data_IF_062266963899
#
_entry.id   IF_062266963899
#
_cell.length_a   1.000
_cell.length_b   1.000
_cell.length_c   1.000
_cell.angle_alpha   90.00
_cell.angle_beta   90.00
_cell.angle_gamma   90.00
#
_symmetry.space_group_name_H-M   'P 1'
#
loop_
_entity.id
_entity.type
_entity.pdbx_description
1 polymer ?
#
# COMPACT_ATOMS: atom_id res chain seq x y z
N UNK A 1 -23.76 -57.10 26.08
CA UNK A 1 -22.45 -56.89 25.12
C UNK A 1 -23.18 -56.06 24.19
N UNK A 2 -24.51 -55.35 24.62
CA UNK A 2 -24.85 -54.55 23.23
C UNK A 2 -25.17 -53.02 23.47
N UNK A 3 -24.55 -52.71 24.82
CA UNK A 3 -24.54 -51.60 25.51
C UNK A 3 -23.91 -50.71 24.89
N UNK A 4 -22.46 -51.02 24.19
CA UNK A 4 -21.06 -50.18 23.68
C UNK A 4 -21.77 -50.20 22.60
N UNK A 5 -22.18 -50.83 21.38
CA UNK A 5 -22.30 -50.25 20.09
C UNK A 5 -23.40 -48.85 20.08
N UNK A 6 -24.47 -48.94 20.76
CA UNK A 6 -25.00 -47.67 20.63
C UNK A 6 -24.50 -46.11 21.45
N UNK A 7 -23.34 -46.21 22.22
CA UNK A 7 -22.69 -45.04 22.14
C UNK A 7 -21.70 -44.93 21.55
N UNK A 8 -21.13 -45.61 20.68
CA UNK A 8 -20.80 -45.43 19.25
C UNK A 8 -21.28 -44.55 18.19
N UNK A 9 -22.42 -45.06 18.22
CA UNK A 9 -23.49 -44.71 17.18
C UNK A 9 -23.73 -42.96 17.35
N UNK A 10 -24.00 -42.73 18.70
CA UNK A 10 -24.29 -41.42 19.28
C UNK A 10 -23.48 -40.43 19.56
N UNK A 11 -21.84 -40.73 19.54
CA UNK A 11 -20.93 -40.57 19.33
C UNK A 11 -20.49 -39.97 17.84
N UNK A 12 -20.83 -40.39 16.90
CA UNK A 12 -20.33 -40.54 15.72
C UNK A 12 -21.80 -39.39 15.23
N UNK A 13 -23.01 -39.73 15.43
CA UNK A 13 -23.95 -39.12 15.00
C UNK A 13 -23.45 -37.36 15.71
N UNK A 14 -23.48 -37.31 16.87
CA UNK A 14 -23.35 -35.99 17.04
C UNK A 14 -22.30 -35.56 16.67
N UNK A 15 -21.10 -36.10 16.58
CA UNK A 15 -19.63 -35.19 15.57
C UNK A 15 -20.43 -34.69 14.07
N UNK A 16 -21.33 -35.54 13.46
CA UNK A 16 -21.07 -35.60 12.02
C UNK A 16 -22.17 -34.30 12.32
N UNK A 17 -22.83 -34.42 13.07
CA UNK A 17 -24.26 -33.13 13.64
C UNK A 17 -23.43 -32.00 13.57
N UNK A 18 -22.38 -31.63 14.58
CA UNK A 18 -21.99 -30.14 14.58
C UNK A 18 -21.01 -30.65 13.54
N UNK A 19 -20.14 -31.53 12.77
CA UNK A 19 -19.03 -30.68 11.57
C UNK A 19 -20.30 -30.25 10.26
N UNK A 20 -21.72 -30.92 10.43
CA UNK A 20 -22.64 -30.05 9.73
C UNK A 20 -22.81 -28.80 9.43
N UNK A 21 -23.00 -28.49 11.06
CA UNK A 21 -23.51 -27.12 11.50
C UNK A 21 -22.58 -26.37 11.40
N UNK A 22 -21.42 -26.28 11.87
CA UNK A 22 -20.41 -25.87 10.98
C UNK A 22 -19.77 -25.36 9.79
N UNK A 23 -20.10 -26.46 8.85
CA UNK A 23 -19.53 -25.99 7.52
C UNK A 23 -20.66 -25.09 6.74
N UNK A 24 -22.19 -25.28 7.01
CA UNK A 24 -23.29 -24.73 6.69
C UNK A 24 -22.72 -23.05 7.20
N UNK A 25 -22.73 -22.96 8.24
CA UNK A 25 -21.90 -21.24 8.96
C UNK A 25 -21.16 -20.88 8.40
N UNK A 26 -19.76 -21.79 8.55
CA UNK A 26 -18.76 -21.45 7.23
C UNK A 26 -19.22 -20.68 6.07
N UNK A 27 -19.97 -21.19 4.86
CA UNK A 27 -20.56 -21.53 3.72
C UNK A 27 -21.20 -19.56 3.42
N UNK A 28 -22.25 -19.37 4.75
CA UNK A 28 -23.20 -18.07 4.61
C UNK A 28 -22.44 -16.71 5.10
N UNK A 29 -20.99 -17.47 5.82
CA UNK A 29 -19.69 -16.22 6.01
C UNK A 29 -18.92 -15.78 5.20
N UNK A 30 -18.26 -16.84 4.03
CA UNK A 30 -17.97 -16.95 3.31
C UNK A 30 -18.37 -16.23 2.04
N UNK A 31 -19.70 -15.98 1.83
CA UNK A 31 -20.93 -15.40 0.95
C UNK A 31 -20.97 -14.15 0.99
N UNK A 32 -20.98 -14.04 2.76
CA UNK A 32 -21.39 -12.65 2.83
C UNK A 32 -20.30 -11.78 3.07
N UNK A 33 -18.81 -12.30 3.01
CA UNK A 33 -17.78 -11.48 3.11
C UNK A 33 -17.42 -11.51 1.21
N UNK A 34 -18.43 -12.65 0.42
CA UNK A 34 -17.85 -11.82 -0.34
C UNK A 34 -18.09 -10.53 -1.12
N UNK A 35 -19.82 -10.82 -1.01
CA UNK A 35 -20.36 -9.63 -1.24
C UNK A 35 -19.97 -8.42 -0.58
N UNK A 36 -19.91 -8.15 0.46
CA UNK A 36 -19.09 -6.99 0.90
C UNK A 36 -17.98 -6.86 0.33
N UNK A 37 -16.84 -7.70 0.05
CA UNK A 37 -15.92 -7.45 -1.07
C UNK A 37 -16.25 -6.42 -2.31
N UNK A 38 -16.79 -7.51 -3.08
CA UNK A 38 -17.32 -7.56 -4.54
C UNK A 38 -17.92 -5.42 -3.71
N UNK A 39 -18.39 -5.24 -3.28
CA UNK A 39 -19.08 -3.76 -2.74
C UNK A 39 -17.79 -2.72 -2.73
N UNK A 40 -17.14 -3.44 -1.71
CA UNK A 40 -15.80 -2.35 -1.16
C UNK A 40 -14.93 -2.27 -2.95
N UNK A 41 -15.08 -3.48 -3.48
CA UNK A 41 -14.10 -3.56 -4.62
C UNK A 41 -14.64 -2.61 -5.59
N UNK A 42 -16.36 -2.37 -5.62
CA UNK A 42 -16.95 -1.34 -6.92
C UNK A 42 -16.53 -0.18 -6.30
N UNK A 43 -16.92 0.38 -4.53
CA UNK A 43 -16.62 1.47 -4.30
C UNK A 43 -15.37 2.38 -4.18
N UNK A 44 -14.46 1.51 -4.39
CA UNK A 44 -12.95 1.57 -4.79
C UNK A 44 -12.81 1.89 -6.38
N UNK A 45 -13.15 1.30 -7.34
CA UNK A 45 -13.50 1.26 -8.18
C UNK A 45 -13.75 2.79 -8.87
N UNK A 46 -15.26 3.44 -8.29
CA UNK A 46 -15.60 5.11 -8.75
C UNK A 46 -15.45 5.66 -7.90
N UNK A 47 -14.17 5.51 -6.81
CA UNK A 47 -13.48 6.37 -6.29
C UNK A 47 -12.10 6.80 -6.68
N UNK A 48 -11.68 5.52 -7.66
CA UNK A 48 -10.24 5.47 -8.43
C UNK A 48 -10.70 6.48 -9.79
N UNK A 49 -11.91 5.80 -10.07
CA UNK A 49 -12.55 6.71 -11.84
C UNK A 49 -12.46 8.44 -10.98
N UNK A 50 -13.12 8.72 -10.11
CA UNK A 50 -13.13 10.16 -10.03
C UNK A 50 -11.77 10.34 -9.58
N UNK A 51 -10.78 9.72 -9.14
CA UNK A 51 -9.51 10.72 -8.74
C UNK A 51 -8.67 10.64 -10.12
N UNK A 52 -8.99 9.44 -10.86
CA UNK A 52 -8.31 9.87 -12.62
C UNK A 52 -9.03 11.02 -13.22
N UNK A 53 -10.43 11.06 -12.97
CA UNK A 53 -10.50 12.39 -13.55
C UNK A 53 -10.31 13.25 -13.44
N UNK A 54 -10.71 13.72 -11.82
CA UNK A 54 -9.68 15.29 -11.22
C UNK A 54 -8.30 14.96 -11.64
N UNK A 55 -7.19 14.46 -12.11
CA UNK A 55 -6.13 13.95 -12.49
C UNK A 55 -6.01 14.40 -13.74
N UNK A 56 -7.22 14.16 -14.71
CA UNK A 56 -6.87 14.61 -16.07
C UNK A 56 -7.50 15.85 -16.41
N UNK A 57 -8.10 16.56 -15.42
CA UNK A 57 -8.80 17.77 -15.34
C UNK A 57 -7.64 18.81 -15.22
N UNK A 58 -6.92 18.70 -13.77
CA UNK A 58 -5.73 19.60 -13.38
C UNK A 58 -4.76 19.18 -14.37
N UNK A 59 -4.29 17.94 -15.16
CA UNK A 59 -3.22 17.80 -16.35
C UNK A 59 -4.06 18.92 -17.60
N UNK A 60 -5.27 18.76 -17.98
CA UNK A 60 -5.21 20.10 -19.05
C UNK A 60 -5.54 21.38 -18.48
N UNK A 61 -5.97 21.91 -17.17
CA UNK A 61 -5.91 23.20 -16.68
C UNK A 61 -4.26 23.30 -16.28
N UNK A 62 -3.38 22.49 -16.37
CA UNK A 62 -1.93 22.39 -16.18
C UNK A 62 -1.63 22.81 -17.80
N UNK A 63 -1.76 22.32 -18.91
CA UNK A 63 -1.49 22.28 -20.48
C UNK A 63 -2.06 23.57 -20.71
N UNK A 64 -3.44 23.99 -20.36
CA UNK A 64 -3.38 25.30 -20.88
C UNK A 64 -2.91 26.25 -20.45
N UNK A 65 -2.70 26.66 -19.22
CA UNK A 65 -1.82 27.71 -18.65
C UNK A 65 -0.46 27.51 -19.53
N UNK A 66 0.52 26.03 -19.26
CA UNK A 66 1.40 26.53 -20.70
C UNK A 66 1.67 26.47 -21.78
N UNK A 67 0.17 26.62 -22.52
CA UNK A 67 -0.42 26.81 -23.34
C UNK A 67 -0.24 28.61 -24.04
N UNK A 68 -1.12 29.01 -22.98
CA UNK A 68 -1.16 30.22 -22.87
C UNK A 68 -0.06 31.24 -22.45
N UNK A 69 1.29 30.68 -21.74
CA UNK A 69 2.39 31.07 -21.25
C UNK A 69 3.06 31.48 -22.65
N UNK A 70 3.02 30.05 -23.12
CA UNK A 70 4.37 29.62 -24.38
C UNK A 70 3.70 30.67 -25.85
N UNK A 71 2.46 31.45 -25.05
CA UNK A 71 1.94 32.41 -26.89
C UNK A 71 2.43 33.75 -26.05
N UNK A 72 2.50 33.95 -25.00
CA UNK A 72 3.29 35.61 -24.19
C UNK A 72 5.12 35.21 -24.73
N UNK A 73 5.86 33.99 -24.98
CA UNK A 73 7.25 34.02 -25.18
C UNK A 73 7.52 34.24 -26.97
N UNK A 74 6.38 34.39 -27.60
CA UNK A 74 7.35 34.14 -28.76
C UNK A 74 7.17 35.90 -29.52
N UNK A 75 8.27 37.20 -28.87
CA UNK A 75 8.71 38.02 -29.35
C UNK A 75 9.35 37.74 -30.55
N UNK A 76 9.59 38.21 -31.69
CA UNK A 76 10.82 37.76 -32.84
C UNK A 76 11.98 39.24 -32.11
N UNK A 77 12.95 38.54 -32.08
CA UNK A 77 14.20 39.44 -32.20
C UNK A 77 14.92 38.53 -30.97
N UNK A 78 16.54 38.41 -31.54
CA UNK A 78 17.39 38.44 -32.59
C UNK A 78 18.46 37.47 -32.30
N UNK A 79 18.60 37.41 -33.20
CA UNK A 79 20.20 36.48 -33.73
C UNK A 79 21.14 37.11 -32.75
N UNK A 80 21.69 36.41 -31.72
CA UNK A 80 23.18 37.09 -31.35
C UNK A 80 23.60 35.50 -30.78
N UNK A 81 24.66 35.09 -31.93
CA UNK A 81 25.74 34.63 -32.08
C UNK A 81 26.53 35.25 -31.37
N UNK A 82 27.59 34.10 -30.83
CA UNK A 82 29.06 33.88 -30.30
C UNK A 82 29.04 33.13 -28.82
N UNK A 83 30.11 32.58 -28.89
CA UNK A 83 30.43 31.46 -28.48
C UNK A 83 31.02 30.52 -27.81
N UNK A 84 30.80 29.10 -27.82
CA UNK A 84 31.97 28.38 -27.23
C UNK A 84 31.80 28.10 -25.76
N UNK A 85 30.94 27.16 -25.31
CA UNK A 85 31.07 26.06 -24.57
C UNK A 85 30.73 24.64 -24.70
N UNK A 86 31.03 23.78 -24.55
CA UNK A 86 31.36 22.58 -25.59
C UNK A 86 30.04 21.40 -25.43
N UNK A 87 29.26 20.78 -26.31
CA UNK A 87 28.40 19.77 -26.27
C UNK A 87 29.61 18.57 -26.19
N UNK A 88 28.71 18.13 -24.94
CA UNK A 88 28.71 16.44 -24.77
C UNK A 88 27.76 16.02 -24.29
N UNK A 89 26.63 15.28 -25.63
CA UNK A 89 25.66 14.23 -25.38
C UNK A 89 26.38 12.97 -25.01
N UNK A 90 25.87 12.82 -23.72
CA UNK A 90 25.54 11.27 -23.55
C UNK A 90 24.52 10.99 -22.91
N UNK A 91 23.45 10.63 -23.94
CA UNK A 91 22.33 9.95 -23.64
C UNK A 91 22.95 8.24 -23.42
N UNK A 92 22.56 7.65 -22.18
CA UNK A 92 22.79 6.14 -21.91
C UNK A 92 21.87 6.37 -20.86
N UNK A 93 20.90 5.35 -21.21
CA UNK A 93 20.39 4.22 -21.22
C UNK A 93 20.25 3.59 -19.86
N UNK A 94 19.56 3.50 -19.24
CA UNK A 94 19.50 2.79 -17.97
C UNK A 94 17.79 2.68 -17.08
N UNK A 95 17.37 2.44 -19.08
CA UNK A 95 16.12 1.35 -18.36
C UNK A 95 16.65 0.19 -18.55
N UNK A 96 16.74 -0.24 -16.78
CA UNK A 96 17.15 -1.91 -16.57
C UNK A 96 16.92 -2.26 -15.17
N UNK A 97 15.96 -3.31 -14.83
CA UNK A 97 15.58 -3.82 -14.16
C UNK A 97 14.13 -3.78 -13.27
N UNK A 98 13.23 -3.44 -13.91
CA UNK A 98 11.77 -4.15 -13.68
C UNK A 98 11.98 -5.32 -13.74
N UNK A 99 12.63 -6.70 -12.95
CA UNK A 99 12.55 -7.96 -12.75
C UNK A 99 12.58 -8.49 -11.29
N UNK A 100 12.12 -9.11 -11.03
CA UNK A 100 12.01 -10.28 -9.72
C UNK A 100 13.28 -10.32 -9.29
N UNK A 101 13.41 -10.16 -8.00
CA UNK A 101 14.20 -11.10 -7.42
C UNK A 101 13.04 -10.64 -5.80
N UNK A 102 12.08 -11.69 -5.73
CA UNK A 102 11.61 -11.76 -4.59
C UNK A 102 12.60 -12.37 -3.50
N UNK A 103 13.57 -11.49 -3.02
CA UNK A 103 14.42 -10.98 -1.82
C UNK A 103 13.49 -11.06 -0.70
N UNK A 104 13.04 -11.88 -0.35
CA UNK A 104 12.50 -12.14 1.21
C UNK A 104 13.11 -11.26 2.52
N UNK A 105 13.19 -9.93 1.80
CA UNK A 105 13.41 -9.33 3.13
C UNK A 105 12.19 -9.34 4.21
N UNK A 106 12.86 -10.08 5.33
CA UNK A 106 12.28 -9.99 6.90
C UNK A 106 12.19 -8.64 7.20
N UNK A 107 10.67 -8.61 7.69
CA UNK A 107 10.81 -7.66 8.50
C UNK A 107 11.67 -6.53 9.54
N UNK A 108 12.58 -7.46 9.48
CA UNK A 108 13.97 -6.53 10.33
C UNK A 108 14.51 -5.38 9.77
N UNK A 109 15.20 -5.66 8.47
CA UNK A 109 16.32 -4.97 7.62
C UNK A 109 15.95 -3.45 7.26
N UNK A 110 14.74 -3.52 7.57
CA UNK A 110 13.97 -2.47 6.78
C UNK A 110 14.20 -0.85 7.61
N UNK A 111 14.70 -1.15 8.89
CA UNK A 111 15.09 -0.23 9.72
C UNK A 111 16.07 -0.63 10.53
N UNK A 112 17.30 -0.05 10.29
CA UNK A 112 18.15 -0.32 11.06
C UNK A 112 18.33 -0.60 12.60
N UNK A 113 18.65 -1.66 13.72
CA UNK A 113 18.08 -2.13 14.88
C UNK A 113 18.08 -0.62 15.63
N UNK A 114 18.82 0.19 15.55
CA UNK A 114 19.01 1.63 16.29
C UNK A 114 17.79 2.33 16.19
N UNK A 115 17.21 2.19 15.12
CA UNK A 115 16.21 3.17 15.10
C UNK A 115 14.74 2.58 15.52
N UNK A 116 15.01 1.35 15.45
CA UNK A 116 13.33 0.85 16.20
C UNK A 116 13.99 0.90 18.11
N UNK A 117 15.08 0.60 18.50
CA UNK A 117 15.34 1.31 19.65
C UNK A 117 14.91 2.26 20.50
N UNK A 118 14.78 3.50 19.17
CA UNK A 118 14.60 4.87 19.25
C UNK A 118 13.31 4.55 19.46
N UNK A 119 12.55 4.51 18.34
CA UNK A 119 10.96 4.20 17.97
C UNK A 119 10.48 3.94 19.63
N UNK A 120 11.08 2.54 20.43
CA UNK A 120 10.51 1.77 21.38
C UNK A 120 10.43 2.83 22.79
N UNK A 121 11.81 3.27 22.63
CA UNK A 121 11.91 4.22 23.90
C UNK A 121 11.50 5.89 24.10
N UNK A 122 10.94 6.08 22.91
CA UNK A 122 10.34 7.39 22.49
C UNK A 122 8.73 7.14 23.00
N UNK A 123 8.32 6.09 22.63
CA UNK A 123 7.16 5.25 22.53
C UNK A 123 6.85 5.15 24.13
N UNK A 124 8.01 4.74 24.75
CA UNK A 124 7.71 4.22 26.23
C UNK A 124 7.67 5.55 27.15
N UNK A 125 7.94 6.57 26.62
CA UNK A 125 7.66 8.17 27.23
C UNK A 125 7.02 8.80 26.94
N UNK A 126 6.08 7.46 26.19
CA UNK A 126 4.72 8.29 26.22
C UNK A 126 4.19 9.49 24.95
N UNK A 127 5.20 9.50 23.92
CA UNK A 127 5.37 10.33 22.71
C UNK A 127 4.06 9.68 21.79
N UNK A 128 3.74 10.79 21.18
CA UNK A 128 3.14 10.69 19.52
C UNK A 128 3.50 9.83 18.94
N UNK A 129 2.89 9.00 18.23
CA UNK A 129 3.58 8.73 16.89
C UNK A 129 3.77 9.73 15.62
N UNK A 130 3.14 10.45 16.11
CA UNK A 130 3.69 11.99 15.22
C UNK A 130 4.87 12.40 15.39
N UNK A 131 5.06 12.57 17.01
CA UNK A 131 6.16 13.21 17.09
C UNK A 131 7.59 12.22 17.21
N UNK A 132 7.47 11.49 17.41
CA UNK A 132 8.61 10.14 16.40
C UNK A 132 8.92 10.29 15.69
N UNK A 133 7.90 10.00 14.21
CA UNK A 133 8.09 9.98 13.12
C UNK A 133 8.36 11.40 12.66
N UNK A 134 8.43 12.41 12.87
CA UNK A 134 8.85 13.63 12.59
C UNK A 134 10.08 13.47 13.28
N UNK A 135 10.98 13.50 14.87
CA UNK A 135 12.20 13.60 15.24
C UNK A 135 12.75 12.38 14.77
N UNK A 136 12.86 11.50 13.78
CA UNK A 136 13.47 10.58 13.53
C UNK A 136 13.18 10.48 11.80
N UNK A 137 12.86 11.47 11.17
CA UNK A 137 12.40 11.66 9.66
C UNK A 137 12.05 10.75 9.23
N UNK A 138 11.04 9.63 9.72
CA UNK A 138 10.80 8.75 9.49
C UNK A 138 9.37 8.65 9.34
N UNK A 139 8.40 7.92 8.16
CA UNK A 139 7.25 7.85 7.81
C UNK A 139 6.49 7.20 9.41
N UNK A 140 5.12 7.96 9.08
CA UNK A 140 3.96 7.87 10.67
C UNK A 140 3.80 5.97 10.34
N UNK A 141 3.60 5.60 9.31
CA UNK A 141 3.13 4.45 9.16
C UNK A 141 4.27 3.35 9.61
N UNK A 142 5.21 3.54 9.14
CA UNK A 142 6.61 2.83 9.38
C UNK A 142 6.57 2.86 11.18
N UNK A 143 6.55 4.19 11.78
CA UNK A 143 6.46 4.16 13.70
C UNK A 143 4.94 3.39 13.93
N UNK A 144 4.00 3.37 13.17
CA UNK A 144 3.17 2.93 13.49
C UNK A 144 3.36 1.07 13.72
N UNK A 145 4.03 0.63 12.61
CA UNK A 145 4.42 -0.62 12.50
C UNK A 145 5.25 -1.78 13.37
N UNK A 146 6.29 -0.37 13.71
CA UNK A 146 7.36 -0.86 14.68
C UNK A 146 6.18 -1.44 16.24
N UNK A 147 5.48 -0.27 16.41
CA UNK A 147 5.58 -0.44 17.53
C UNK A 147 3.77 -1.73 17.94
N UNK A 148 3.12 -1.69 16.41
CA UNK A 148 2.23 -3.13 16.29
C UNK A 148 2.90 -4.53 16.45
N UNK A 149 4.41 -4.47 15.76
CA UNK A 149 5.43 -5.95 15.89
C UNK A 149 5.97 -5.90 17.18
N UNK A 150 5.96 -4.75 17.78
CA UNK A 150 6.25 -5.13 19.52
C UNK A 150 5.32 -5.01 20.46
N UNK A 151 4.35 -5.01 20.32
CA UNK A 151 2.64 -5.15 21.10
C UNK A 151 2.92 -6.64 21.07
N UNK A 152 3.03 -7.60 19.94
CA UNK A 152 2.52 -9.13 19.81
C UNK A 152 3.64 -9.26 20.51
#
# INVERSE_FOLDING_TARGET
>A
MSSIGSLFLALVAGYFGGWLALSLHKEKREHELRVAVEELISELAVAAEVASQRVEEKMKEMEGLLASNATLFVGPSEEVELPGVERKPDSAVFLRDHNLAAAKKTPGEIFGEDVRQKILALAAQGQDPVLIAQALKIGRGEVELVLNLASR
#
